data_IF_626892996648
#
_entry.id   IF_626892996648
#
_cell.length_a   1.000
_cell.length_b   1.000
_cell.length_c   1.000
_cell.angle_alpha   90.00
_cell.angle_beta   90.00
_cell.angle_gamma   90.00
#
_symmetry.space_group_name_H-M   'P 1'
#
loop_
_entity.id
_entity.type
_entity.pdbx_description
1 polymer ?
#
# COMPACT_ATOMS: atom_id res chain seq x y z
N UNK A 1 -27.23 -40.91 8.03
CA UNK A 1 -26.77 -39.86 7.49
C UNK A 1 -26.05 -38.68 7.82
N UNK A 2 -25.07 -37.85 7.29
CA UNK A 2 -24.22 -37.15 8.38
C UNK A 2 -24.47 -35.67 7.66
N UNK A 3 -24.92 -34.46 8.43
CA UNK A 3 -25.04 -33.10 8.57
C UNK A 3 -23.81 -32.69 7.74
N UNK A 4 -24.23 -32.18 5.76
CA UNK A 4 -23.50 -31.39 5.31
C UNK A 4 -23.34 -29.93 6.04
N UNK A 5 -22.42 -29.70 6.79
CA UNK A 5 -22.35 -28.21 7.22
C UNK A 5 -21.73 -27.38 6.48
N UNK A 6 -22.71 -26.43 5.84
CA UNK A 6 -21.75 -24.86 5.06
C UNK A 6 -20.38 -24.87 5.99
N UNK A 7 -19.12 -25.41 5.26
CA UNK A 7 -17.98 -24.83 4.86
C UNK A 7 -18.16 -23.60 3.90
N UNK A 8 -18.99 -22.45 4.59
CA UNK A 8 -18.00 -20.80 4.49
C UNK A 8 -17.28 -21.12 5.38
N UNK A 9 -16.02 -21.54 4.12
CA UNK A 9 -14.66 -20.96 4.22
C UNK A 9 -14.65 -19.63 4.10
N UNK A 10 -13.94 -18.17 4.70
CA UNK A 10 -14.06 -17.72 4.29
C UNK A 10 -12.67 -18.00 3.38
N UNK A 11 -12.43 -17.94 1.73
CA UNK A 11 -12.01 -17.88 1.40
C UNK A 11 -11.11 -17.11 1.31
N UNK A 12 -9.57 -17.10 1.99
CA UNK A 12 -8.80 -15.92 2.61
C UNK A 12 -8.30 -15.74 0.93
N UNK A 13 -8.58 -14.57 1.09
CA UNK A 13 -8.23 -13.98 -0.46
C UNK A 13 -7.04 -13.97 -0.55
N UNK A 14 -5.99 -14.75 -1.03
CA UNK A 14 -4.98 -14.49 -1.46
C UNK A 14 -4.40 -13.87 -2.40
N UNK A 15 -4.11 -12.43 -1.78
CA UNK A 15 -3.52 -11.49 -2.54
C UNK A 15 -2.57 -11.66 -3.15
N UNK A 16 -2.02 -11.99 -4.20
CA UNK A 16 -0.75 -12.20 -4.72
C UNK A 16 -0.31 -10.51 -5.13
N UNK A 17 0.86 -10.10 -4.62
CA UNK A 17 1.39 -8.92 -5.32
C UNK A 17 1.08 -8.41 -6.50
N UNK A 18 1.44 -7.75 -7.38
CA UNK A 18 1.40 -7.26 -8.28
C UNK A 18 2.49 -7.81 -9.00
N UNK A 19 3.87 -7.86 -8.56
CA UNK A 19 4.89 -8.42 -9.24
C UNK A 19 5.39 -9.32 -8.01
N UNK A 20 6.19 -10.32 -8.81
CA UNK A 20 6.53 -11.22 -8.50
C UNK A 20 7.93 -11.22 -7.51
N UNK A 21 8.58 -10.22 -7.86
CA UNK A 21 9.72 -9.82 -6.90
C UNK A 21 9.67 -8.42 -6.85
N UNK A 22 10.42 -7.92 -5.45
CA UNK A 22 10.79 -6.69 -5.33
C UNK A 22 11.79 -6.26 -6.42
N UNK A 23 12.78 -7.47 -6.83
CA UNK A 23 13.86 -7.14 -7.58
C UNK A 23 13.42 -6.26 -8.76
N UNK A 24 12.94 -6.50 -9.57
CA UNK A 24 12.22 -6.35 -10.58
C UNK A 24 11.95 -4.60 -10.28
N UNK A 25 11.14 -4.24 -9.60
CA UNK A 25 10.82 -3.03 -9.29
C UNK A 25 11.89 -2.45 -8.93
N UNK A 26 12.74 -2.67 -8.06
CA UNK A 26 14.15 -1.81 -7.50
C UNK A 26 15.17 -1.62 -9.12
N UNK A 27 15.15 -2.78 -9.88
CA UNK A 27 16.02 -2.88 -11.19
C UNK A 27 15.61 -1.85 -12.05
N UNK A 28 14.12 -2.03 -12.51
CA UNK A 28 13.42 -0.80 -13.11
C UNK A 28 13.78 0.59 -12.91
N UNK A 29 13.94 1.04 -11.57
CA UNK A 29 13.80 2.60 -10.50
C UNK A 29 15.35 2.99 -11.42
N UNK A 30 16.68 1.83 -11.00
CA UNK A 30 17.87 1.73 -11.55
C UNK A 30 18.05 1.99 -12.79
N UNK A 31 17.41 1.30 -13.59
CA UNK A 31 17.67 1.22 -14.98
C UNK A 31 16.70 2.49 -15.59
N UNK A 32 15.85 3.20 -14.73
CA UNK A 32 15.45 4.61 -15.42
C UNK A 32 15.97 5.89 -14.84
N UNK A 33 16.49 5.17 -13.94
CA UNK A 33 17.75 6.42 -13.78
C UNK A 33 19.02 6.69 -14.76
N UNK A 34 19.28 5.33 -14.93
CA UNK A 34 20.36 5.27 -15.74
C UNK A 34 20.11 5.51 -17.44
N UNK A 35 18.89 5.36 -17.72
CA UNK A 35 18.43 5.88 -19.24
C UNK A 35 18.35 7.42 -19.24
N UNK A 36 18.33 8.07 -17.90
CA UNK A 36 18.25 9.59 -17.73
C UNK A 36 19.74 10.12 -17.32
N UNK A 37 20.83 9.29 -17.51
CA UNK A 37 22.16 9.70 -16.96
C UNK A 37 21.90 10.31 -15.73
N UNK A 38 21.17 9.71 -14.48
CA UNK A 38 21.45 9.79 -12.97
C UNK A 38 21.53 8.82 -12.70
N UNK A 39 22.65 9.27 -11.38
CA UNK A 39 23.16 8.31 -10.43
C UNK A 39 21.35 8.15 -9.32
N UNK A 40 21.27 6.84 -9.41
CA UNK A 40 20.40 6.89 -8.04
C UNK A 40 21.12 6.18 -6.91
N UNK A 41 21.15 6.95 -5.87
CA UNK A 41 21.80 6.61 -4.40
C UNK A 41 21.00 5.39 -3.60
N UNK A 42 21.42 4.33 -3.41
CA UNK A 42 20.93 3.35 -2.27
C UNK A 42 19.88 3.61 -1.49
N UNK A 43 20.02 4.60 -0.63
CA UNK A 43 18.71 5.49 0.27
C UNK A 43 17.94 6.08 -0.67
N UNK A 44 17.72 6.71 -1.81
CA UNK A 44 16.80 6.91 -2.32
C UNK A 44 15.91 6.09 -3.26
N UNK A 45 16.97 5.06 -3.90
CA UNK A 45 16.13 3.72 -4.23
C UNK A 45 14.99 3.37 -3.03
N UNK A 46 15.13 3.26 -1.54
CA UNK A 46 14.48 2.75 -0.43
C UNK A 46 13.59 3.46 -0.43
N UNK A 47 13.88 4.83 -0.51
CA UNK A 47 12.69 6.16 -0.68
C UNK A 47 11.55 5.62 -1.51
N UNK A 48 11.79 5.12 -2.73
CA UNK A 48 11.21 5.02 -3.99
C UNK A 48 10.36 3.92 -3.78
N UNK A 49 11.05 2.63 -3.23
CA UNK A 49 10.26 1.74 -3.42
C UNK A 49 9.29 1.83 -2.33
N UNK A 50 9.29 2.23 -1.25
CA UNK A 50 8.31 3.02 -0.03
C UNK A 50 6.99 3.89 -0.60
N UNK A 51 7.78 4.53 -1.45
CA UNK A 51 6.08 5.14 -2.33
C UNK A 51 5.56 4.40 -3.00
N UNK A 52 6.52 3.55 -3.76
CA UNK A 52 5.37 2.64 -5.09
C UNK A 52 4.89 2.14 -3.86
N UNK A 53 5.15 1.06 -3.08
CA UNK A 53 4.31 0.30 -2.32
C UNK A 53 3.13 0.90 -1.74
N UNK A 54 3.55 2.45 -1.14
CA UNK A 54 2.43 3.19 0.00
C UNK A 54 1.23 3.68 -1.11
N UNK A 55 1.19 4.03 -2.33
CA UNK A 55 0.69 4.64 -3.45
C UNK A 55 -0.20 3.49 -3.70
N UNK A 56 0.93 2.28 -4.21
CA UNK A 56 -0.03 1.53 -4.57
C UNK A 56 -1.30 0.76 -3.81
N UNK A 57 -0.76 0.53 -2.61
CA UNK A 57 -1.69 0.22 -1.55
C UNK A 57 -2.49 1.35 -1.46
N UNK A 58 -2.50 2.27 -1.20
CA UNK A 58 -3.70 3.53 -1.42
C UNK A 58 -4.62 3.35 -2.52
N UNK A 59 -3.59 3.33 -3.97
CA UNK A 59 -4.54 3.37 -4.98
C UNK A 59 -5.75 1.90 -4.86
N UNK A 60 -5.36 0.50 -4.28
CA UNK A 60 -5.46 -0.43 -5.24
C UNK A 60 -5.91 -1.04 -3.79
N UNK A 61 -6.87 -0.22 -2.67
CA UNK A 61 -7.24 -0.81 -1.41
C UNK A 61 -6.63 -1.90 -0.98
N UNK A 62 -5.19 -1.43 -0.28
CA UNK A 62 -4.34 -2.22 0.45
C UNK A 62 -3.48 -3.61 -0.44
N UNK A 63 -3.98 -3.61 -2.09
CA UNK A 63 -3.47 -4.53 -2.32
C UNK A 63 -1.52 -3.90 -2.21
N UNK A 64 -1.02 -5.36 -2.37
CA UNK A 64 0.89 -4.80 -2.32
C UNK A 64 1.10 -4.76 -3.98
N UNK A 65 2.29 -4.04 -4.04
CA UNK A 65 2.38 -4.08 -5.48
C UNK A 65 3.76 -5.08 -5.97
N UNK A 66 4.55 -4.63 -4.46
CA UNK A 66 5.62 -6.25 -4.69
C UNK A 66 5.96 -6.94 -2.95
N UNK A 67 6.51 -8.07 -2.75
CA UNK A 67 6.39 -8.51 -1.74
C UNK A 67 7.51 -8.38 -1.07
N UNK A 68 7.66 -6.65 -0.14
CA UNK A 68 8.52 -6.29 0.12
C UNK A 68 7.88 -5.91 1.36
N UNK A 69 8.92 -6.08 2.78
CA UNK A 69 8.88 -5.88 3.98
C UNK A 69 9.45 -4.27 4.63
N UNK A 70 8.74 -3.11 5.02
CA UNK A 70 9.37 -2.45 5.21
C UNK A 70 9.72 -1.74 6.90
N UNK A 71 11.15 -1.85 6.96
CA UNK A 71 11.10 -1.28 8.96
C UNK A 71 11.26 0.59 8.47
N UNK A 72 11.30 0.61 9.47
CA UNK A 72 11.86 2.79 9.61
C UNK A 72 13.03 2.26 10.63
N UNK A 73 13.99 3.13 10.28
CA UNK A 73 15.35 3.49 11.07
C UNK A 73 15.14 4.98 10.85
N UNK A 74 16.07 5.09 11.58
CA UNK A 74 16.96 6.55 11.81
C UNK A 74 16.64 7.37 10.11
N UNK A 75 17.27 6.67 9.20
CA UNK A 75 17.55 7.14 8.05
C UNK A 75 16.38 7.08 7.15
N UNK A 76 15.52 6.18 7.72
CA UNK A 76 13.69 6.32 6.49
C UNK A 76 13.37 5.32 6.91
N UNK A 77 12.54 4.90 5.68
CA UNK A 77 12.18 3.56 5.44
C UNK A 77 13.07 2.62 4.24
N UNK A 78 12.99 1.14 5.04
CA UNK A 78 14.05 0.46 4.35
C UNK A 78 13.23 -1.35 3.77
N UNK A 79 13.53 -1.92 3.17
CA UNK A 79 13.60 -3.19 2.62
C UNK A 79 14.40 -4.05 3.29
N UNK A 80 14.68 -4.83 4.27
CA UNK A 80 16.32 -4.78 5.07
C UNK A 80 16.55 -6.07 3.91
N UNK A 81 16.20 -6.93 3.55
CA UNK A 81 16.63 -7.91 2.51
C UNK A 81 17.17 -7.26 1.53
N UNK A 82 16.66 -6.67 0.60
CA UNK A 82 16.45 -6.13 -0.55
C UNK A 82 17.86 -4.92 -0.62
N UNK A 83 17.74 -4.16 0.73
CA UNK A 83 19.17 -3.47 1.06
C UNK A 83 20.50 -3.99 0.90
N UNK A 84 20.32 -4.85 1.90
CA UNK A 84 21.43 -5.62 2.09
C UNK A 84 21.86 -6.48 0.50
N UNK A 85 21.16 -6.51 -0.30
CA UNK A 85 21.28 -7.54 -1.55
C UNK A 85 21.86 -6.29 -2.56
N UNK A 86 21.53 -5.39 -2.28
CA UNK A 86 22.22 -4.23 -3.19
C UNK A 86 23.48 -3.34 -2.53
N UNK A 87 23.67 -3.67 -1.33
CA UNK A 87 25.58 -3.09 -1.18
C UNK A 87 26.08 -3.19 -1.74
N UNK A 88 26.13 -4.66 -2.07
CA UNK A 88 27.45 -5.09 -2.87
C UNK A 88 27.16 -4.50 -4.38
N UNK A 89 26.13 -3.37 -4.79
CA UNK A 89 25.99 -3.40 -6.31
C UNK A 89 24.45 -4.26 -6.84
N UNK A 90 24.42 -4.49 -7.68
CA UNK A 90 23.37 -4.70 -8.96
C UNK A 90 23.34 -5.91 -8.52
N UNK A 91 22.51 -6.55 -8.11
CA UNK A 91 22.08 -8.21 -7.56
C UNK A 91 22.42 -8.97 -9.38
N UNK A 92 22.77 -10.10 -9.20
CA UNK A 92 22.73 -10.78 -10.55
C UNK A 92 21.45 -11.85 -9.91
N UNK A 93 20.37 -11.59 -10.59
CA UNK A 93 18.87 -12.06 -10.75
C UNK A 93 18.58 -11.69 -12.38
N UNK A 94 17.69 -12.82 -12.64
CA UNK A 94 16.42 -12.78 -13.78
C UNK A 94 15.37 -11.97 -13.64
N UNK A 95 15.11 -11.20 -14.81
CA UNK A 95 14.46 -9.97 -14.42
C UNK A 95 13.28 -10.77 -15.22
N UNK A 96 11.72 -10.64 -15.03
CA UNK A 96 11.12 -11.04 -15.44
C UNK A 96 9.89 -9.19 -15.81
N UNK A 97 9.96 -9.30 -17.19
CA UNK A 97 8.84 -8.43 -17.60
C UNK A 97 7.79 -8.01 -16.71
N UNK A 98 7.48 -6.74 -16.35
CA UNK A 98 6.35 -6.43 -15.53
C UNK A 98 5.26 -5.64 -16.51
N UNK A 99 3.69 -6.13 -16.06
CA UNK A 99 2.80 -5.96 -16.72
C UNK A 99 2.90 -4.08 -17.31
N UNK A 100 2.31 -3.86 -18.51
CA UNK A 100 2.40 -2.61 -18.90
C UNK A 100 1.68 -1.45 -17.74
N UNK A 101 0.59 -1.66 -17.22
CA UNK A 101 -0.04 -0.91 -16.03
C UNK A 101 0.83 -0.58 -14.81
N UNK A 102 1.98 -1.66 -14.36
CA UNK A 102 2.64 -1.13 -14.24
C UNK A 102 3.72 -0.07 -13.91
N UNK A 103 4.63 -1.04 -15.59
CA UNK A 103 5.35 0.44 -15.99
C UNK A 103 4.87 1.90 -15.79
N UNK A 104 3.69 2.23 -16.45
CA UNK A 104 2.95 2.87 -16.24
C UNK A 104 2.89 4.10 -14.65
N UNK A 105 2.77 3.09 -14.06
CA UNK A 105 2.29 3.34 -12.63
C UNK A 105 3.46 3.92 -12.05
N UNK A 106 4.76 2.89 -12.71
CA UNK A 106 6.30 3.47 -11.70
C UNK A 106 6.74 4.39 -12.35
N UNK A 107 6.55 4.97 -13.41
CA UNK A 107 6.45 6.23 -14.44
C UNK A 107 6.13 7.42 -13.59
N UNK A 108 4.94 7.06 -13.20
CA UNK A 108 4.51 8.37 -12.69
C UNK A 108 5.12 8.59 -11.18
N UNK A 109 5.67 7.54 -10.46
CA UNK A 109 6.29 8.02 -9.05
C UNK A 109 7.52 8.15 -9.27
N UNK A 110 8.25 8.04 -10.77
CA UNK A 110 10.03 8.03 -11.04
C UNK A 110 9.32 9.65 -10.94
N UNK A 111 8.87 10.09 -11.79
CA UNK A 111 8.42 11.61 -12.48
C UNK A 111 7.87 12.35 -11.42
N UNK A 112 7.33 11.97 -10.53
CA UNK A 112 6.84 12.55 -8.96
C UNK A 112 8.66 13.05 -8.58
N UNK A 113 9.00 12.00 -8.22
CA UNK A 113 10.18 12.12 -6.83
C UNK A 113 11.60 12.07 -7.01
N UNK A 114 12.24 11.50 -8.44
CA UNK A 114 13.49 11.87 -8.93
C UNK A 114 13.78 13.07 -8.38
N UNK A 115 13.34 13.98 -8.40
CA UNK A 115 14.04 15.38 -8.41
C UNK A 115 14.34 15.75 -7.07
N UNK A 116 13.61 15.10 -5.84
CA UNK A 116 13.78 15.07 -4.68
C UNK A 116 14.71 14.55 -4.05
N UNK A 117 15.34 15.24 -3.21
CA UNK A 117 16.15 15.06 -2.30
C UNK A 117 15.83 13.91 -1.07
N UNK A 118 16.77 13.16 -0.43
CA UNK A 118 16.24 11.93 0.65
C UNK A 118 15.72 12.39 1.76
N UNK A 119 16.20 13.74 2.11
CA UNK A 119 15.54 14.28 3.04
C UNK A 119 14.34 15.19 3.27
N UNK A 120 14.19 15.76 1.70
CA UNK A 120 12.72 15.53 1.38
C UNK A 120 11.62 14.22 1.19
N UNK A 121 11.91 13.80 0.92
CA UNK A 121 11.20 12.61 1.14
C UNK A 121 10.94 11.87 1.98
N UNK A 122 11.87 11.77 3.34
CA UNK A 122 11.76 11.61 4.88
C UNK A 122 11.32 12.36 5.07
N UNK A 123 10.78 13.79 5.25
CA UNK A 123 10.20 14.96 5.23
C UNK A 123 8.60 14.97 4.85
N UNK A 124 8.43 13.87 4.09
CA UNK A 124 6.87 13.77 3.36
C UNK A 124 6.87 12.46 4.02
N UNK A 125 7.23 11.39 4.08
CA UNK A 125 7.17 10.25 4.85
C UNK A 125 6.59 10.16 6.36
N UNK A 126 7.40 11.43 7.20
CA UNK A 126 7.16 12.01 8.40
C UNK A 126 5.69 12.90 8.58
N UNK A 127 5.52 13.71 7.17
CA UNK A 127 4.09 14.34 7.68
C UNK A 127 2.84 13.40 7.35
N UNK A 128 3.21 12.27 5.94
CA UNK A 128 2.21 11.08 5.92
C UNK A 128 1.80 10.68 6.77
N UNK A 129 2.61 9.61 7.79
CA UNK A 129 2.90 8.62 8.55
C UNK A 129 2.30 9.38 9.94
N UNK A 130 1.91 10.70 9.95
CA UNK A 130 1.95 10.90 11.10
C UNK A 130 0.46 10.54 11.72
N UNK A 131 0.79 9.90 12.83
CA UNK A 131 0.23 9.21 13.71
C UNK A 131 0.11 7.46 13.72
N UNK A 132 1.51 7.51 12.63
CA UNK A 132 1.84 5.90 12.85
C UNK A 132 3.37 5.30 13.93
N UNK A 133 3.34 4.80 14.37
CA UNK A 133 4.26 4.54 15.51
C UNK A 133 5.34 4.08 15.14
N UNK A 134 5.51 2.82 14.12
CA UNK A 134 6.62 2.96 13.47
C UNK A 134 7.51 4.22 13.05
N UNK A 135 6.57 4.76 12.37
CA UNK A 135 6.88 6.18 11.50
C UNK A 135 7.41 7.11 12.51
N UNK A 136 6.77 7.20 13.68
CA UNK A 136 7.28 7.92 14.55
C UNK A 136 8.31 7.47 15.50
N UNK A 137 8.62 6.41 15.88
CA UNK A 137 9.55 5.60 16.72
C UNK A 137 10.81 5.38 16.28
N UNK A 138 10.89 5.61 14.53
CA UNK A 138 12.19 4.79 14.21
C UNK A 138 13.09 4.21 14.62
N UNK A 139 12.46 3.02 15.45
CA UNK A 139 13.26 1.90 16.30
C UNK A 139 13.67 0.47 15.05
N UNK A 140 13.78 0.60 13.73
CA UNK A 140 13.74 -0.36 13.04
C UNK A 140 12.04 -1.27 12.72
N UNK A 141 10.90 -0.82 13.62
CA UNK A 141 9.31 -1.27 13.45
C UNK A 141 9.21 -1.21 11.64
N UNK A 142 8.63 -2.52 11.64
CA UNK A 142 7.52 -3.15 10.38
C UNK A 142 6.45 -2.35 10.13
N UNK A 143 6.41 -1.00 9.00
CA UNK A 143 5.33 -0.60 8.49
C UNK A 143 4.50 -1.51 7.94
N UNK A 144 3.15 -1.73 8.02
CA UNK A 144 2.05 -2.48 7.92
C UNK A 144 1.25 -1.98 6.54
N UNK A 145 0.85 -2.83 5.74
CA UNK A 145 0.53 -2.71 4.36
C UNK A 145 -0.87 -1.32 4.66
N UNK A 146 -1.27 -1.90 5.53
CA UNK A 146 -2.74 -0.95 6.07
C UNK A 146 -2.27 0.53 6.05
N UNK A 147 -1.10 0.38 7.31
CA UNK A 147 -0.64 1.35 7.95
C UNK A 147 -0.45 2.45 6.27
N UNK A 148 0.61 1.90 5.37
CA UNK A 148 0.89 2.84 4.11
C UNK A 148 -0.45 2.88 3.19
N UNK A 149 -1.17 2.01 3.16
CA UNK A 149 -2.17 2.44 2.45
C UNK A 149 -3.30 3.47 3.28
N UNK A 150 -3.14 4.19 4.19
CA UNK A 150 -3.60 4.85 5.30
C UNK A 150 -3.02 6.72 5.14
N UNK A 151 -1.55 6.17 4.72
CA UNK A 151 -0.07 7.41 4.55
C UNK A 151 -0.59 8.13 3.60
N UNK A 152 -1.45 6.79 2.44
CA UNK A 152 -0.91 7.35 1.44
C UNK A 152 -2.34 6.99 -0.14
N UNK A 153 -3.60 7.42 0.78
CA UNK A 153 -4.77 7.44 0.26
C UNK A 153 -4.77 8.89 -0.03
N UNK A 154 -5.50 8.78 -0.94
CA UNK A 154 -6.27 10.22 -1.90
C UNK A 154 -6.78 10.79 -0.63
N UNK A 155 -7.11 12.66 -1.12
CA UNK A 155 -8.08 13.04 0.22
C UNK A 155 -9.11 12.81 -0.10
N UNK A 156 -9.43 12.47 -1.54
CA UNK A 156 -10.96 12.04 -2.51
C UNK A 156 -11.79 11.22 -1.44
N UNK A 157 -11.06 10.40 -0.69
CA UNK A 157 -11.64 9.28 0.23
C UNK A 157 -11.68 9.81 1.32
N UNK A 158 -10.85 10.83 1.97
CA UNK A 158 -11.04 11.84 3.48
C UNK A 158 -12.48 12.68 3.36
N UNK A 159 -13.44 12.53 2.23
CA UNK A 159 -14.18 13.88 2.22
C UNK A 159 -15.09 12.95 2.16
N UNK A 160 -15.05 11.58 1.91
CA UNK A 160 -16.20 10.69 1.82
C UNK A 160 -16.78 10.23 3.04
N UNK A 161 -15.94 10.51 4.25
CA UNK A 161 -16.51 9.44 5.21
C UNK A 161 -17.36 10.31 6.69
N UNK A 162 -18.00 11.90 6.03
CA UNK A 162 -18.99 12.24 6.56
C UNK A 162 -20.36 11.80 6.33
N UNK A 163 -21.21 11.32 7.46
CA UNK A 163 -22.47 10.71 7.17
C UNK A 163 -23.43 11.58 6.50
N UNK A 164 -23.91 11.17 5.08
CA UNK A 164 -25.28 12.11 5.34
C UNK A 164 -25.98 12.09 5.88
N UNK A 165 -25.99 13.51 6.39
CA UNK A 165 -26.96 14.33 7.08
C UNK A 165 -28.64 14.76 6.51
N UNK A 166 -29.46 13.90 6.68
CA UNK A 166 -30.65 14.36 6.03
C UNK A 166 -31.46 14.77 6.77
N UNK A 167 -32.02 15.91 6.81
CA UNK A 167 -33.07 16.37 7.29
C UNK A 167 -34.65 15.91 6.69
N UNK A 168 -35.17 15.32 8.37
CA UNK A 168 -37.00 15.20 8.48
C UNK A 168 -37.74 16.49 7.96
N UNK A 169 -38.63 16.12 7.57
CA UNK A 169 -39.78 16.69 7.42
C UNK A 169 -40.47 18.05 8.59
N UNK A 170 -39.74 17.24 9.40
CA UNK A 170 -39.72 17.92 11.22
C UNK A 170 -38.58 19.06 11.11
N UNK A 171 -37.66 18.96 10.24
CA UNK A 171 -36.10 19.80 10.34
C UNK A 171 -35.10 19.34 11.43
N UNK A 172 -35.45 18.26 11.83
CA UNK A 172 -34.52 17.30 12.56
C UNK A 172 -33.23 16.66 11.94
N UNK A 173 -32.07 16.86 12.27
CA UNK A 173 -31.02 16.02 11.39
C UNK A 173 -31.17 14.20 11.87
N UNK A 174 -30.60 13.18 10.71
CA UNK A 174 -31.27 11.83 11.07
C UNK A 174 -29.52 11.80 9.97
N UNK A 175 -28.90 10.64 10.53
CA UNK A 175 -27.80 10.14 9.86
C UNK A 175 -28.56 8.74 8.89
N UNK A 176 -27.90 8.81 7.66
CA UNK A 176 -28.72 8.33 7.00
C UNK A 176 -28.08 6.87 7.17
N UNK A 177 -28.77 5.99 6.81
CA UNK A 177 -28.95 4.59 7.76
C UNK A 177 -28.96 3.54 6.35
N UNK A 178 -28.10 2.73 5.10
CA UNK A 178 -27.95 2.32 4.36
C UNK A 178 -29.59 1.25 4.65
N UNK A 179 -30.32 0.95 3.64
CA UNK A 179 -31.18 0.14 4.06
C UNK A 179 -31.10 -1.66 4.26
N UNK A 180 -30.79 -2.06 5.31
CA UNK A 180 -30.62 -3.30 5.25
C UNK A 180 -32.13 -4.63 5.39
N UNK A 181 -32.09 -5.83 4.60
CA UNK A 181 -32.80 -6.19 4.54
C UNK A 181 -33.15 -6.82 5.73
N UNK A 182 -34.42 -7.52 6.21
CA UNK A 182 -34.21 -8.00 7.70
C UNK A 182 -33.65 -9.68 7.10
N UNK A 183 -33.13 -10.32 7.51
CA UNK A 183 -32.79 -11.85 7.68
C UNK A 183 -34.11 -12.57 7.76
N UNK A 184 -34.57 -13.33 7.08
CA UNK A 184 -35.69 -14.22 7.25
C UNK A 184 -35.64 -15.54 8.27
N UNK A 185 -36.56 -14.88 9.18
CA UNK A 185 -36.45 -15.97 10.60
C UNK A 185 -37.03 -16.77 9.61
N UNK A 186 -36.29 -18.38 9.44
CA UNK A 186 -36.42 -19.09 8.90
C UNK A 186 -37.11 -20.36 10.18
N UNK A 187 -38.08 -20.35 10.27
CA UNK A 187 -39.25 -21.48 11.16
C UNK A 187 -39.36 -22.56 10.90
N UNK A 188 -38.10 -23.60 11.74
CA UNK A 188 -37.93 -24.71 11.42
C UNK A 188 -39.15 -25.43 12.14
N UNK A 189 -40.17 -26.10 11.54
CA UNK A 189 -40.75 -26.36 12.04
C UNK A 189 -40.74 -27.86 12.46
N UNK A 190 -40.96 -28.14 14.13
CA UNK A 190 -40.77 -29.64 14.31
C UNK A 190 -41.73 -30.56 14.02
N UNK A 191 -41.18 -31.43 13.38
CA UNK A 191 -42.10 -32.57 12.78
C UNK A 191 -41.18 -33.80 13.24
#
# INVERSE_FOLDING_TARGET
MRKIGDKLACREIVMQPAVNSSFDVAIWFLDRARSENSYLQPRKLQFLLFFAQGHYAGAYQGRRLMPSVFVVDEAGPLDPNLYRAFEQGRPNVSEVSMDEEILVFLDAIWRRYRDDEPMKLDRLISRYGKNDVAIENRDGSEVGISSMMHMFARDDDKKNKQPKMLRTYTGKAVKAIPWRPPKSITTTSNE
#
